data_IF_534705276172
#
_entry.id   IF_534705276172
#
_cell.length_a   1.000
_cell.length_b   1.000
_cell.length_c   1.000
_cell.angle_alpha   90.00
_cell.angle_beta   90.00
_cell.angle_gamma   90.00
#
_symmetry.space_group_name_H-M   'P 1'
#
loop_
_entity.id
_entity.type
_entity.pdbx_description
1 polymer ?
#
# COMPACT_ATOMS: atom_id res chain seq x y z
N UNK A 1 -8.11 16.33 8.03
CA UNK A 1 -8.31 15.37 7.24
C UNK A 1 -8.65 14.05 7.21
N UNK A 2 -9.52 13.32 6.69
CA UNK A 2 -9.51 11.65 6.92
C UNK A 2 -9.65 11.29 6.00
N UNK A 3 -8.64 10.42 5.62
CA UNK A 3 -8.49 9.22 4.39
C UNK A 3 -8.64 7.69 4.78
N UNK A 4 -8.13 6.81 3.86
CA UNK A 4 -8.21 5.60 4.03
C UNK A 4 -6.68 5.19 3.55
N UNK A 5 -6.24 4.08 4.45
CA UNK A 5 -5.20 3.76 4.12
C UNK A 5 -4.88 1.97 3.69
N UNK A 6 -5.13 1.79 2.10
CA UNK A 6 -4.74 0.17 2.10
C UNK A 6 -4.11 -0.20 0.76
N UNK A 7 -3.60 -1.27 1.10
CA UNK A 7 -2.56 -1.91 0.14
C UNK A 7 -2.93 -3.47 0.19
N UNK A 8 -1.95 -4.42 -0.94
CA UNK A 8 -2.00 -5.40 -1.20
C UNK A 8 -3.02 -6.31 -1.67
N UNK A 9 -3.62 -5.45 -2.43
CA UNK A 9 -5.34 -6.54 -2.92
C UNK A 9 -4.58 -7.81 -3.68
N UNK A 10 -3.84 -7.80 -4.16
CA UNK A 10 -3.43 -9.22 -5.14
C UNK A 10 -4.54 -9.60 -6.04
N UNK A 11 -5.09 -8.93 -6.70
CA UNK A 11 -6.21 -8.95 -7.75
C UNK A 11 -5.80 -10.31 -9.16
N UNK A 12 -6.38 -11.06 -8.40
CA UNK A 12 -6.47 -12.46 -9.69
C UNK A 12 -5.93 -13.36 -8.95
N UNK A 13 -5.31 -13.34 -7.08
CA UNK A 13 -4.68 -14.14 -6.94
C UNK A 13 -4.92 -15.72 -6.99
N UNK A 14 -4.22 -16.45 -6.90
CA UNK A 14 -4.53 -18.44 -6.64
C UNK A 14 -4.03 -18.35 -5.48
N UNK A 15 -5.08 -19.16 -4.63
CA UNK A 15 -4.92 -19.80 -3.61
C UNK A 15 -5.31 -21.07 -3.70
N UNK A 16 -4.32 -22.42 -3.11
CA UNK A 16 -4.34 -23.45 -3.11
C UNK A 16 -5.18 -24.14 -4.91
N UNK A 17 -4.62 -23.42 -6.04
CA UNK A 17 -5.29 -23.47 -7.17
C UNK A 17 -6.61 -23.24 -7.72
N UNK A 18 -7.68 -22.24 -6.25
CA UNK A 18 -8.53 -21.75 -6.48
C UNK A 18 -8.85 -20.07 -6.73
N UNK A 19 -9.24 -19.77 -7.58
CA UNK A 19 -9.03 -18.00 -7.74
C UNK A 19 -9.71 -17.69 -7.07
N UNK A 20 -9.50 -16.43 -6.79
CA UNK A 20 -9.97 -15.47 -5.36
C UNK A 20 -10.84 -14.48 -5.98
N UNK A 21 -10.66 -14.13 -7.23
CA UNK A 21 -11.20 -12.96 -7.93
C UNK A 21 -12.82 -12.62 -7.46
N UNK A 22 -13.84 -13.59 -6.99
CA UNK A 22 -14.81 -13.93 -7.17
C UNK A 22 -14.80 -12.93 -5.08
N UNK A 23 -14.12 -13.66 -4.59
CA UNK A 23 -14.02 -13.41 -3.06
C UNK A 23 -14.06 -11.77 -2.85
N UNK A 24 -12.44 -11.98 -3.79
CA UNK A 24 -12.03 -10.06 -3.60
C UNK A 24 -13.02 -8.95 -4.12
N UNK A 25 -13.63 -9.29 -4.93
CA UNK A 25 -14.58 -8.84 -5.67
C UNK A 25 -16.04 -8.61 -4.45
N UNK A 26 -16.30 -9.23 -3.47
CA UNK A 26 -17.08 -9.64 -2.43
C UNK A 26 -16.69 -8.65 -1.72
N UNK A 27 -15.15 -8.50 -1.27
CA UNK A 27 -14.46 -7.63 -0.47
C UNK A 27 -14.55 -6.36 -0.59
N UNK A 28 -14.01 -6.08 -1.89
CA UNK A 28 -13.78 -4.71 -2.44
C UNK A 28 -15.61 -3.78 -2.62
N UNK A 29 -16.63 -4.95 -2.49
CA UNK A 29 -17.93 -4.33 -2.41
C UNK A 29 -18.15 -4.02 -0.88
N UNK A 30 -17.69 -4.31 0.10
CA UNK A 30 -17.83 -3.73 1.39
C UNK A 30 -16.77 -2.77 1.44
N UNK A 31 -15.75 -3.20 1.27
CA UNK A 31 -14.77 -1.71 1.06
C UNK A 31 -15.65 -0.22 0.71
N UNK A 32 -16.00 -0.17 -0.90
CA UNK A 32 -16.75 0.69 -1.47
C UNK A 32 -18.18 0.95 -0.48
N UNK A 33 -18.71 0.07 0.20
CA UNK A 33 -19.89 0.63 1.52
C UNK A 33 -18.99 1.30 2.48
N UNK A 34 -18.03 0.91 2.82
CA UNK A 34 -17.03 1.68 4.16
C UNK A 34 -16.71 2.70 3.33
N UNK A 35 -16.58 3.25 2.53
CA UNK A 35 -15.87 4.58 1.31
C UNK A 35 -16.71 5.59 1.96
N UNK A 36 -18.09 4.68 1.40
CA UNK A 36 -19.70 5.77 1.21
C UNK A 36 -20.02 6.25 2.23
N UNK A 37 -19.79 5.44 3.62
CA UNK A 37 -20.75 5.68 4.98
C UNK A 37 -19.15 6.82 5.27
N UNK A 38 -17.96 6.26 5.33
CA UNK A 38 -16.94 7.05 6.36
C UNK A 38 -16.68 8.14 5.81
N UNK A 39 -16.94 8.78 3.84
CA UNK A 39 -16.65 9.74 3.75
C UNK A 39 -15.17 10.70 3.59
N UNK A 40 -14.21 9.63 3.37
CA UNK A 40 -12.82 9.92 3.46
C UNK A 40 -12.49 11.33 2.43
N UNK A 41 -11.44 11.91 2.82
CA UNK A 41 -11.07 13.10 1.82
C UNK A 41 -10.23 12.33 0.39
N UNK A 42 -9.30 11.21 0.66
CA UNK A 42 -8.91 10.56 -0.42
C UNK A 42 -8.59 8.78 -0.03
N UNK A 43 -8.35 8.32 -0.76
CA UNK A 43 -7.60 7.17 -0.26
C UNK A 43 -5.80 6.63 -0.62
N UNK A 44 -5.02 6.34 0.03
CA UNK A 44 -4.12 5.90 -0.53
C UNK A 44 -3.88 4.24 -0.32
N UNK A 45 -3.36 3.78 -1.88
CA UNK A 45 -3.45 2.64 -2.17
C UNK A 45 -1.81 2.11 -1.97
N UNK A 46 -1.05 1.48 -1.07
CA UNK A 46 0.42 1.39 -1.11
C UNK A 46 0.73 -0.39 -1.93
N UNK A 47 0.13 0.08 -3.36
CA UNK A 47 1.18 -1.35 -3.94
C UNK A 47 0.63 -2.06 -3.89
N UNK A 48 0.86 -3.35 -4.84
CA UNK A 48 0.66 -4.54 -5.15
C UNK A 48 -0.77 -5.05 -5.26
N UNK A 49 -1.46 -3.94 -6.25
CA UNK A 49 -2.60 -3.72 -6.80
C UNK A 49 -2.99 -5.31 -7.62
N UNK A 50 -2.51 -5.72 -8.22
CA UNK A 50 -2.60 -7.15 -8.56
C UNK A 50 -1.35 -8.14 -8.81
N UNK A 51 -1.86 -9.61 -8.37
CA UNK A 51 -0.75 -10.95 -7.89
C UNK A 51 0.20 -10.31 -8.93
N UNK A 52 0.31 -10.13 -10.24
CA UNK A 52 1.44 -10.74 -10.79
C UNK A 52 0.86 -9.47 -11.75
N UNK A 53 2.26 -8.79 -12.96
CA UNK A 53 2.66 -8.16 -13.53
C UNK A 53 1.87 -7.95 -14.67
N UNK A 54 0.76 -9.56 -15.54
CA UNK A 54 0.52 -9.75 -15.96
C UNK A 54 -0.61 -10.37 -15.53
N UNK A 55 -1.69 -9.57 -15.23
CA UNK A 55 -3.09 -9.91 -14.67
C UNK A 55 -4.18 -10.16 -15.15
N UNK A 56 -5.16 -11.53 -14.78
CA UNK A 56 -5.81 -11.67 -15.55
C UNK A 56 -7.28 -10.91 -16.02
N UNK A 57 -7.56 -10.78 -17.37
CA UNK A 57 -8.06 -9.95 -17.28
C UNK A 57 -9.68 -9.76 -16.50
N UNK A 58 -9.61 -10.63 -15.14
CA UNK A 58 -11.11 -10.15 -14.71
C UNK A 58 -10.69 -9.46 -13.88
N UNK A 59 -9.64 -9.39 -13.38
CA UNK A 59 -8.82 -8.64 -12.51
C UNK A 59 -8.63 -7.17 -12.77
N UNK A 60 -8.42 -7.12 -14.13
CA UNK A 60 -8.22 -5.91 -14.54
C UNK A 60 -9.44 -5.28 -14.56
N UNK A 61 -10.58 -6.10 -14.75
CA UNK A 61 -11.69 -5.62 -14.70
C UNK A 61 -12.40 -5.01 -13.34
N UNK A 62 -12.21 -6.35 -12.49
CA UNK A 62 -12.70 -5.79 -11.18
C UNK A 62 -11.65 -4.32 -10.30
N UNK A 63 -10.61 -4.34 -11.09
CA UNK A 63 -10.12 -3.18 -10.38
C UNK A 63 -10.58 -1.99 -11.12
N UNK A 64 -11.10 -1.80 -12.34
CA UNK A 64 -11.42 -0.66 -13.05
C UNK A 64 -12.98 -0.36 -12.33
N UNK A 65 -13.94 -1.44 -12.35
CA UNK A 65 -15.14 -1.29 -11.77
C UNK A 65 -15.20 -0.49 -10.11
N UNK A 66 -13.78 -1.38 -9.57
CA UNK A 66 -13.65 -0.52 -8.04
C UNK A 66 -13.27 0.78 -8.03
N UNK A 67 -12.59 1.36 -9.16
CA UNK A 67 -11.99 2.62 -9.22
C UNK A 67 -13.32 3.53 -9.67
N UNK A 68 -13.56 2.85 -11.33
CA UNK A 68 -15.24 4.03 -10.94
C UNK A 68 -16.09 3.99 -9.92
N UNK A 69 -16.19 3.30 -8.78
CA UNK A 69 -17.21 3.42 -7.82
C UNK A 69 -16.19 4.65 -6.77
N UNK A 70 -15.46 4.04 -6.69
CA UNK A 70 -14.44 5.05 -5.55
C UNK A 70 -14.33 6.64 -6.24
N UNK A 71 -13.99 6.89 -7.52
CA UNK A 71 -13.32 7.79 -8.24
C UNK A 71 -14.79 8.75 -8.81
N UNK A 72 -15.57 8.10 -9.66
CA UNK A 72 -16.06 8.43 -10.50
C UNK A 72 -17.57 8.93 -9.66
N UNK A 73 -18.68 7.77 -9.01
CA UNK A 73 -19.60 8.03 -8.43
C UNK A 73 -18.99 8.23 -7.02
N UNK A 74 -18.35 7.76 -5.99
CA UNK A 74 -18.35 8.55 -4.76
C UNK A 74 -17.81 9.58 -5.04
N UNK A 75 -16.63 10.34 -5.93
CA UNK A 75 -16.20 11.16 -5.90
C UNK A 75 -14.35 11.17 -4.93
N UNK A 76 -14.17 10.23 -4.46
CA UNK A 76 -13.40 9.99 -3.72
C UNK A 76 -11.83 10.05 -4.24
N UNK A 77 -11.37 10.71 -4.07
CA UNK A 77 -9.81 10.57 -4.96
C UNK A 77 -8.97 9.50 -4.38
N UNK A 78 -8.14 8.61 -5.29
CA UNK A 78 -7.12 7.76 -4.96
C UNK A 78 -5.66 8.19 -5.43
N UNK A 79 -4.96 8.09 -4.33
CA UNK A 79 -3.57 7.94 -4.29
C UNK A 79 -2.74 6.46 -4.67
N UNK A 80 -2.26 6.08 -5.65
CA UNK A 80 -1.31 4.79 -5.44
C UNK A 80 -0.48 4.72 -6.01
N UNK A 81 0.53 3.87 -5.87
CA UNK A 81 1.71 3.21 -5.91
C UNK A 81 1.65 1.88 -6.72
N UNK A 82 2.79 1.58 -7.52
CA UNK A 82 2.84 0.02 -7.83
C UNK A 82 3.71 -0.35 -6.48
N UNK A 83 3.12 -1.95 -6.11
CA UNK A 83 4.30 -2.67 -5.38
C UNK A 83 5.31 -3.78 -6.10
N UNK A 84 5.84 -4.99 -5.69
CA UNK A 84 6.83 -5.47 -6.45
C UNK A 84 5.87 -6.62 -7.36
N UNK A 85 4.57 -7.12 -6.94
CA UNK A 85 3.94 -8.07 -7.93
C UNK A 85 3.40 -6.82 -9.18
N UNK A 86 3.56 -5.75 -9.15
CA UNK A 86 2.94 -4.79 -10.44
C UNK A 86 3.64 -5.00 -11.38
N UNK A 87 3.10 -4.31 -12.55
CA UNK A 87 3.25 -4.26 -13.89
C UNK A 87 3.41 -2.56 -13.74
N UNK A 88 4.96 -2.14 -13.51
CA UNK A 88 4.83 -0.85 -13.35
C UNK A 88 4.29 -0.15 -14.79
N UNK A 89 5.10 -0.07 -15.54
CA UNK A 89 4.64 0.54 -17.11
C UNK A 89 3.24 0.30 -17.65
N UNK A 90 2.40 -0.93 -17.01
CA UNK A 90 1.14 -1.17 -17.16
C UNK A 90 0.09 -0.23 -16.52
N UNK A 91 0.62 -0.05 -14.96
CA UNK A 91 -0.10 0.73 -13.72
C UNK A 91 0.00 2.07 -14.32
N UNK A 92 1.17 2.89 -14.78
CA UNK A 92 1.31 4.12 -15.50
C UNK A 92 0.80 4.10 -16.60
N UNK A 93 0.45 3.62 -17.58
CA UNK A 93 -0.49 3.76 -18.92
C UNK A 93 -1.65 4.91 -18.20
N UNK A 94 -1.78 5.71 -19.38
CA UNK A 94 -3.20 6.57 -19.12
C UNK A 94 -3.05 6.99 -17.61
N UNK A 95 -2.24 6.94 -17.03
CA UNK A 95 -1.94 7.89 -15.79
C UNK A 95 -1.96 9.51 -16.06
N UNK A 96 -2.15 9.75 -17.02
CA UNK A 96 -1.83 11.76 -16.38
C UNK A 96 -3.27 12.12 -17.15
N UNK A 97 -4.18 11.33 -18.03
CA UNK A 97 -5.67 11.42 -18.17
C UNK A 97 -6.16 10.69 -16.84
N UNK A 98 -6.19 10.00 -16.45
CA UNK A 98 -6.89 9.58 -15.23
C UNK A 98 -6.92 10.75 -13.94
N UNK A 99 -5.43 11.03 -13.39
CA UNK A 99 -5.27 12.08 -12.91
C UNK A 99 -6.49 13.17 -13.02
N UNK A 100 -6.56 13.46 -13.74
CA UNK A 100 -8.14 14.55 -13.98
C UNK A 100 -9.34 14.27 -13.21
N UNK A 101 -9.20 12.93 -13.37
CA UNK A 101 -10.74 12.13 -12.91
C UNK A 101 -10.24 11.95 -11.38
N UNK A 102 -9.38 11.91 -10.32
CA UNK A 102 -8.81 12.15 -9.40
C UNK A 102 -8.55 10.73 -9.38
N UNK A 103 -7.98 9.55 -10.15
CA UNK A 103 -7.07 9.10 -9.91
C UNK A 103 -5.74 9.16 -10.47
N UNK A 104 -4.84 9.62 -9.40
CA UNK A 104 -3.43 9.53 -9.11
C UNK A 104 -2.42 8.04 -8.82
N UNK A 105 -1.28 7.52 -9.90
CA UNK A 105 -1.08 6.58 -9.62
C UNK A 105 0.34 6.74 -10.42
N UNK A 106 1.43 6.00 -9.53
CA UNK A 106 2.92 6.28 -10.08
C UNK A 106 3.42 4.90 -10.06
N UNK A 107 3.24 4.32 -10.91
CA UNK A 107 3.55 3.06 -11.40
C UNK A 107 5.05 2.77 -11.53
N UNK A 108 5.72 4.08 -11.85
CA UNK A 108 6.91 3.60 -12.54
C UNK A 108 8.01 4.99 -11.79
N UNK A 109 9.21 4.99 -11.56
CA UNK A 109 9.85 5.97 -10.78
C UNK A 109 11.14 6.32 -11.70
N UNK A 110 10.87 7.37 -12.58
CA UNK A 110 11.27 8.05 -13.74
C UNK A 110 12.60 8.75 -13.16
N UNK A 111 11.99 9.72 -12.23
CA UNK A 111 12.85 11.31 -12.17
C UNK A 111 13.17 11.34 -10.74
N UNK A 112 12.14 10.51 -9.73
CA UNK A 112 12.25 10.84 -8.32
C UNK A 112 10.79 10.85 -7.76
N UNK A 113 10.26 10.88 -6.52
CA UNK A 113 9.44 10.76 -5.59
C UNK A 113 8.54 12.05 -6.29
N UNK A 114 7.24 11.50 -6.50
CA UNK A 114 6.58 12.26 -7.26
C UNK A 114 5.31 13.24 -6.03
N UNK A 115 5.48 14.45 -6.05
CA UNK A 115 4.61 14.62 -4.99
C UNK A 115 3.80 15.72 -5.47
N UNK A 116 2.12 15.37 -4.99
CA UNK A 116 0.85 16.00 -4.84
C UNK A 116 0.38 16.72 -3.79
N UNK A 117 0.17 17.96 -4.17
CA UNK A 117 -0.16 18.62 -3.33
C UNK A 117 -1.67 19.19 -3.44
N UNK A 118 -2.48 18.74 -2.23
CA UNK A 118 -3.68 19.01 -1.82
C UNK A 118 -3.68 19.59 -0.08
N UNK A 119 -4.64 20.55 -0.39
CA UNK A 119 -5.77 21.24 0.85
C UNK A 119 -6.75 21.26 1.64
N UNK A 120 -6.82 21.29 2.68
CA UNK A 120 -7.73 20.99 3.54
C UNK A 120 -7.93 22.69 4.67
N UNK A 121 -9.19 22.41 5.30
CA UNK A 121 -9.56 23.53 6.23
C UNK A 121 -8.70 23.96 7.00
N UNK A 122 -7.49 23.50 7.26
CA UNK A 122 -6.23 23.09 8.05
C UNK A 122 -5.51 23.97 7.21
N UNK A 123 -5.06 23.95 6.28
CA UNK A 123 -4.09 24.38 5.45
C UNK A 123 -3.43 23.12 4.05
N UNK A 124 -2.43 23.40 4.20
CA UNK A 124 -1.56 22.46 3.11
C UNK A 124 -1.29 21.49 3.65
N UNK A 125 -1.65 20.06 2.40
CA UNK A 125 -0.64 19.05 2.94
C UNK A 125 0.21 18.83 1.53
N UNK A 126 0.89 17.39 1.44
CA UNK A 126 1.60 16.91 0.62
C UNK A 126 1.96 15.71 0.42
N UNK A 127 1.30 14.71 -0.47
CA UNK A 127 1.56 12.87 -0.40
C UNK A 127 2.29 12.66 -1.33
N UNK A 128 3.41 12.51 -0.77
CA UNK A 128 4.35 11.71 -1.75
C UNK A 128 4.20 9.85 -1.98
N UNK A 129 4.06 9.86 -3.26
CA UNK A 129 4.07 8.24 -3.52
C UNK A 129 5.55 7.55 -4.49
N UNK A 130 6.04 7.09 -3.63
CA UNK A 130 6.99 6.13 -3.57
C UNK A 130 6.96 4.66 -3.84
N UNK A 131 6.66 3.94 -5.21
CA UNK A 131 6.49 3.22 -5.52
C UNK A 131 7.47 2.00 -5.15
N UNK A 132 7.42 1.07 -5.34
CA UNK A 132 8.24 -0.33 -5.15
C UNK A 132 9.41 -0.15 -6.20
N UNK A 133 10.58 0.19 -5.86
CA UNK A 133 11.76 0.40 -6.41
C UNK A 133 13.29 -0.59 -6.17
N UNK A 134 13.84 -0.77 -7.22
CA UNK A 134 15.05 -1.48 -6.94
C UNK A 134 16.23 -0.53 -6.75
N UNK A 135 16.74 -0.50 -5.69
CA UNK A 135 18.18 0.30 -5.83
C UNK A 135 19.14 0.77 -6.74
N UNK A 136 19.11 -0.23 -8.38
CA UNK A 136 19.44 0.05 -8.95
C UNK A 136 18.88 1.11 -10.11
N UNK A 137 17.44 1.39 -9.97
CA UNK A 137 16.84 2.57 -10.53
C UNK A 137 16.74 3.99 -9.76
N UNK A 138 16.85 3.30 -8.18
CA UNK A 138 17.58 4.93 -7.18
C UNK A 138 18.53 5.20 -7.81
N UNK A 139 20.56 4.55 -8.03
CA UNK A 139 21.18 5.02 -8.68
C UNK A 139 21.08 5.09 -9.97
N UNK A 140 20.24 5.14 -10.79
CA UNK A 140 20.43 5.81 -11.89
C UNK A 140 19.47 6.95 -12.26
N UNK A 141 18.77 7.37 -11.25
CA UNK A 141 17.72 8.47 -10.92
C UNK A 141 18.40 9.51 -10.17
N UNK A 142 19.02 8.87 -9.23
CA UNK A 142 20.41 10.26 -8.31
C UNK A 142 21.59 10.01 -8.65
N UNK A 143 22.03 9.42 -9.81
CA UNK A 143 23.66 9.43 -10.68
C UNK A 143 24.11 8.99 -9.47
N UNK A 144 23.73 8.17 -8.76
CA UNK A 144 24.98 7.98 -7.28
C UNK A 144 25.02 6.25 -7.32
N UNK A 145 26.65 6.22 -7.96
CA UNK A 145 26.72 4.43 -7.53
C UNK A 145 27.26 3.86 -6.50
N UNK A 146 27.10 4.84 -5.12
CA UNK A 146 27.80 3.81 -4.03
C UNK A 146 26.25 3.17 -3.47
N UNK A 147 24.81 3.65 -3.77
CA UNK A 147 23.44 3.21 -3.44
C UNK A 147 23.56 1.53 -4.17
N UNK A 148 23.63 0.41 -3.30
CA UNK A 148 23.66 -0.81 -2.99
C UNK A 148 22.62 -1.68 -2.49
N UNK A 149 21.59 -1.32 -1.53
CA UNK A 149 20.50 -1.60 -0.55
C UNK A 149 19.37 -0.89 -0.59
N UNK A 150 18.73 -1.31 -0.95
CA UNK A 150 17.22 -0.76 -0.43
C UNK A 150 17.14 -0.01 0.71
N UNK A 151 17.82 0.27 1.84
CA UNK A 151 17.99 1.18 3.12
C UNK A 151 18.55 2.38 2.27
N UNK A 152 19.56 2.00 1.79
CA UNK A 152 20.30 3.31 0.85
C UNK A 152 19.67 3.94 -0.50
N UNK A 153 18.81 3.35 -0.65
CA UNK A 153 17.79 3.59 -1.85
C UNK A 153 16.49 4.71 -1.38
N UNK A 154 15.93 4.39 -0.27
CA UNK A 154 14.57 4.79 0.29
C UNK A 154 15.34 6.24 1.07
N UNK A 155 16.96 6.13 1.88
CA UNK A 155 17.49 7.29 2.59
C UNK A 155 18.02 8.42 1.48
N UNK A 156 18.56 7.80 0.27
CA UNK A 156 19.16 8.84 -0.33
C UNK A 156 17.73 9.45 -1.31
N UNK A 157 16.72 8.56 -2.12
CA UNK A 157 15.19 9.57 -2.33
C UNK A 157 14.54 10.21 -1.42
N UNK A 158 14.28 10.04 -0.84
CA UNK A 158 13.85 10.61 0.69
C UNK A 158 14.34 11.99 0.96
N UNK A 159 15.76 12.23 1.65
CA UNK A 159 16.73 13.22 1.07
C UNK A 159 16.95 14.02 0.23
N UNK A 160 16.59 13.92 -0.93
CA UNK A 160 15.51 14.78 -1.97
C UNK A 160 14.67 15.62 -1.55
N UNK A 161 13.76 15.12 -0.88
CA UNK A 161 12.73 16.18 -0.27
C UNK A 161 12.44 17.06 0.44
N UNK A 162 12.00 17.84 0.06
CA UNK A 162 11.45 19.13 0.69
C UNK A 162 10.24 19.23 1.44
N UNK A 163 10.32 19.46 3.01
CA UNK A 163 9.60 19.26 4.07
C UNK A 163 10.17 20.70 4.92
N UNK A 164 8.65 21.20 4.44
CA UNK A 164 8.14 22.44 4.84
C UNK A 164 7.79 22.87 6.18
N UNK A 165 8.02 24.00 7.02
CA UNK A 165 7.34 24.52 8.10
C UNK A 165 6.06 24.34 7.90
N UNK A 166 5.06 23.91 8.55
CA UNK A 166 3.57 24.18 9.02
C UNK A 166 3.03 23.16 7.44
N UNK A 167 3.43 22.47 6.50
CA UNK A 167 3.00 21.60 5.57
C UNK A 167 2.84 20.23 6.42
N UNK A 168 1.46 19.49 6.15
CA UNK A 168 1.52 18.18 6.49
C UNK A 168 2.05 17.04 5.69
N UNK A 169 3.11 16.44 6.03
CA UNK A 169 3.95 15.10 5.11
C UNK A 169 3.02 13.69 5.16
N UNK A 170 2.87 13.50 3.93
CA UNK A 170 2.22 12.05 3.81
C UNK A 170 3.03 11.28 3.08
N UNK A 171 3.34 10.55 2.88
CA UNK A 171 4.43 9.27 2.48
C UNK A 171 3.62 8.05 2.00
N UNK A 172 3.24 7.41 0.55
CA UNK A 172 2.60 5.98 0.42
C UNK A 172 4.08 5.56 -0.01
N UNK A 173 4.43 4.59 0.56
CA UNK A 173 5.46 3.55 -0.02
C UNK A 173 5.23 1.74 -0.09
N UNK A 174 5.98 1.28 -1.10
CA UNK A 174 6.14 -0.36 -1.08
C UNK A 174 7.68 -0.73 -0.75
N UNK A 175 7.55 -0.99 0.37
CA UNK A 175 8.60 -2.12 0.95
C UNK A 175 8.78 -2.42 2.67
N UNK A 176 9.64 -3.09 2.36
CA UNK A 176 9.84 -4.13 3.79
C UNK A 176 10.41 -3.10 4.85
N UNK A 177 10.13 -2.29 5.30
CA UNK A 177 10.58 -1.51 6.46
C UNK A 177 10.24 -2.05 8.04
N UNK A 178 11.77 -1.91 8.44
CA UNK A 178 11.63 -2.22 9.74
C UNK A 178 12.41 -1.42 10.89
N UNK A 179 12.04 -1.62 12.54
CA UNK A 179 12.41 -0.52 13.03
C UNK A 179 13.61 -0.35 12.85
N UNK A 180 14.51 -1.19 12.51
CA UNK A 180 16.55 -1.18 12.80
C UNK A 180 17.04 -1.97 11.49
N UNK A 181 16.36 -1.71 10.19
CA UNK A 181 16.63 -2.37 8.93
C UNK A 181 17.14 -3.92 8.97
N UNK A 182 16.53 -4.87 9.76
CA UNK A 182 16.84 -6.21 10.43
C UNK A 182 15.44 -6.94 9.91
N UNK A 183 15.97 -8.34 9.54
CA UNK A 183 14.48 -8.73 9.39
C UNK A 183 13.74 -8.96 10.96
N UNK A 184 11.86 -9.22 10.27
CA UNK A 184 11.05 -9.21 11.70
C UNK A 184 10.21 -10.71 10.91
N UNK A 185 10.85 -11.68 11.04
CA UNK A 185 9.54 -13.11 10.85
C UNK A 185 8.62 -13.14 11.65
N UNK A 186 8.30 -12.10 12.71
CA UNK A 186 6.60 -12.34 13.22
C UNK A 186 6.05 -11.53 12.69
N UNK A 187 5.99 -10.55 11.36
CA UNK A 187 5.19 -9.99 10.72
C UNK A 187 5.34 -10.69 9.56
N UNK A 188 6.08 -11.29 9.02
CA UNK A 188 6.12 -12.13 7.51
C UNK A 188 4.93 -13.17 7.44
N UNK A 189 4.52 -13.11 6.19
CA UNK A 189 3.72 -14.13 5.55
C UNK A 189 4.14 -15.02 4.29
N UNK A 190 3.33 -16.18 4.25
CA UNK A 190 3.86 -17.21 3.75
C UNK A 190 3.82 -16.78 2.37
N UNK A 191 2.75 -15.94 1.91
CA UNK A 191 2.61 -15.35 0.82
C UNK A 191 2.99 -14.26 0.25
N UNK A 192 4.12 -12.89 0.68
CA UNK A 192 4.72 -12.37 0.23
C UNK A 192 6.11 -13.01 -0.07
N UNK A 193 6.68 -12.37 -1.42
CA UNK A 193 7.56 -12.43 -1.95
C UNK A 193 9.08 -11.71 -1.56
N UNK A 194 10.04 -12.37 -1.14
CA UNK A 194 11.31 -11.45 -0.88
C UNK A 194 11.39 -10.38 -2.06
N UNK A 195 11.81 -9.47 -1.59
CA UNK A 195 12.52 -8.33 -2.29
C UNK A 195 14.00 -8.87 -2.84
N UNK A 196 14.65 -8.65 -2.39
CA UNK A 196 15.83 -9.41 -2.44
C UNK A 196 16.52 -10.77 -2.44
N UNK A 197 17.21 -11.44 -2.57
CA UNK A 197 18.51 -12.50 -2.35
C UNK A 197 19.64 -11.99 -1.12
N UNK A 198 19.74 -12.51 -0.29
CA UNK A 198 20.68 -12.14 0.46
C UNK A 198 20.17 -10.80 1.78
N UNK A 199 18.79 -10.71 2.20
CA UNK A 199 18.75 -9.34 3.35
C UNK A 199 18.97 -8.31 3.05
N UNK A 200 19.37 -7.75 1.53
CA UNK A 200 19.11 -6.26 1.69
C UNK A 200 17.82 -5.58 1.24
N UNK A 201 17.10 -6.27 1.69
CA UNK A 201 15.54 -5.75 1.34
C UNK A 201 15.08 -4.81 2.40
N UNK A 202 15.52 -4.71 3.74
CA UNK A 202 15.23 -3.57 4.80
C UNK A 202 15.69 -2.92 4.60
N UNK A 203 14.57 -1.74 5.00
CA UNK A 203 14.55 -0.12 5.15
C UNK A 203 14.65 0.32 5.94
N UNK A 204 15.06 0.81 6.93
CA UNK A 204 14.64 1.68 8.60
C UNK A 204 13.76 2.78 8.76
N UNK A 205 12.79 2.49 9.37
CA UNK A 205 11.91 3.48 9.44
C UNK A 205 12.08 4.51 9.95
N UNK A 206 13.28 5.24 10.51
CA UNK A 206 13.91 6.36 10.61
C UNK A 206 13.76 7.21 9.31
N UNK A 207 14.11 6.56 8.44
CA UNK A 207 14.26 7.47 6.94
C UNK A 207 12.85 8.00 6.88
N UNK A 208 11.62 7.30 7.53
CA UNK A 208 9.89 8.27 6.90
C UNK A 208 9.85 9.03 8.29
N UNK A 209 11.21 9.44 9.18
CA UNK A 209 10.97 10.29 10.40
C UNK A 209 10.40 11.69 10.15
N UNK A 210 10.55 11.78 9.36
CA UNK A 210 9.81 13.21 8.55
C UNK A 210 8.66 13.25 7.90
N UNK A 211 8.08 12.55 7.77
CA UNK A 211 6.18 12.38 7.10
C UNK A 211 5.48 12.09 8.68
N UNK A 212 4.58 13.06 8.74
CA UNK A 212 3.39 12.66 9.72
C UNK A 212 3.00 11.17 9.42
N UNK A 213 2.71 11.15 8.51
CA UNK A 213 2.08 9.65 7.98
C UNK A 213 3.27 8.91 7.43
N UNK A 214 3.17 7.55 6.91
CA UNK A 214 3.11 7.15 6.38
C UNK A 214 2.84 5.54 6.11
N UNK A 215 2.33 5.30 4.67
CA UNK A 215 1.13 4.43 4.32
C UNK A 215 2.14 3.23 3.61
N UNK A 216 2.15 1.92 4.73
CA UNK A 216 3.03 1.43 3.72
C UNK A 216 2.13 0.03 3.16
N UNK A 217 2.62 -0.08 2.02
CA UNK A 217 2.07 -1.57 1.64
C UNK A 217 3.84 -3.03 1.64
N UNK A 218 3.28 -3.99 1.13
CA UNK A 218 4.37 -5.16 0.96
C UNK A 218 3.85 -6.16 2.07
N UNK A 219 3.59 -6.38 3.36
CA UNK A 219 3.08 -6.59 4.78
C UNK A 219 2.29 -6.84 5.20
N UNK A 220 1.48 -8.38 4.64
CA UNK A 220 0.10 -8.40 4.72
C UNK A 220 -0.65 -8.17 6.08
N UNK A 221 0.41 -8.34 7.09
CA UNK A 221 -0.39 -8.03 7.94
C UNK A 221 -0.37 -6.29 8.64
N UNK A 222 -1.60 -6.25 9.26
CA UNK A 222 -2.01 -4.73 9.36
C UNK A 222 -1.24 -4.68 10.94
N UNK A 223 -0.45 -3.98 11.03
CA UNK A 223 0.44 -3.37 12.29
C UNK A 223 1.29 -1.98 11.92
N UNK A 224 1.64 -1.04 13.10
CA UNK A 224 2.85 -0.41 13.10
C UNK A 224 3.96 -0.61 13.48
N UNK A 225 5.18 -0.08 12.88
CA UNK A 225 6.57 -0.39 12.35
C UNK A 225 7.32 0.10 13.65
N UNK A 226 7.64 1.34 14.69
CA UNK A 226 7.92 1.88 15.08
C UNK A 226 7.23 2.86 15.89
N UNK A 227 5.98 3.82 15.57
CA UNK A 227 5.17 4.32 16.01
C UNK A 227 4.35 4.12 15.57
N UNK A 228 2.74 4.72 15.71
CA UNK A 228 1.53 5.03 15.21
C UNK A 228 1.64 5.47 13.90
N UNK A 229 2.51 6.44 13.43
CA UNK A 229 2.48 6.78 12.42
C UNK A 229 3.50 6.24 10.90
N UNK A 230 3.54 4.85 11.05
CA UNK A 230 4.65 3.90 10.13
C UNK A 230 3.91 2.71 10.38
N UNK A 231 2.86 2.79 9.36
CA UNK A 231 2.08 1.51 9.22
C UNK A 231 1.84 0.88 8.06
N UNK A 232 1.82 -0.43 8.30
CA UNK A 232 1.19 -1.53 7.45
C UNK A 232 -0.47 -1.42 7.34
N UNK A 233 -1.26 -1.33 6.07
CA UNK A 233 -2.33 -1.46 6.52
C UNK A 233 -2.88 -2.97 6.22
N UNK A 234 -2.09 -3.91 5.64
CA UNK A 234 -2.29 -5.28 5.44
C UNK A 234 -3.02 -5.43 4.10
N UNK A 235 -3.10 -6.16 3.78
CA UNK A 235 -4.29 -6.89 2.34
C UNK A 235 -5.60 -7.41 3.11
N UNK A 236 -6.35 -6.92 2.24
CA UNK A 236 -7.93 -7.30 1.76
C UNK A 236 -8.40 -8.44 2.50
N UNK A 237 -7.54 -9.42 2.52
CA UNK A 237 -8.28 -11.42 2.68
C UNK A 237 -6.63 -11.75 2.95
N UNK A 238 -7.07 -12.84 3.40
CA UNK A 238 -6.12 -14.00 3.95
C UNK A 238 -5.36 -14.78 2.20
N UNK A 239 -4.38 -14.46 2.56
CA UNK A 239 -3.80 -15.13 1.01
C UNK A 239 -2.87 -16.47 1.52
N UNK A 240 -2.82 -17.11 2.89
CA UNK A 240 -1.39 -18.04 2.66
C UNK A 240 -2.19 -18.61 3.94
N UNK A 241 -2.02 -19.39 4.37
CA UNK A 241 -2.42 -20.41 6.01
C UNK A 241 -1.67 -19.98 6.91
N UNK A 242 -0.09 -18.80 6.83
CA UNK A 242 0.19 -18.13 8.05
C UNK A 242 -0.67 -17.03 8.30
N UNK A 243 -1.53 -16.54 7.56
CA UNK A 243 -2.40 -15.49 7.84
C UNK A 243 -3.69 -15.77 8.34
N UNK A 244 -3.90 -16.87 8.78
CA UNK A 244 -5.55 -17.62 9.39
C UNK A 244 -5.77 -16.63 10.52
N UNK A 245 -4.87 -16.11 11.60
CA UNK A 245 -5.08 -15.54 12.78
C UNK A 245 -5.08 -14.23 11.99
N UNK A 246 -4.75 -13.59 11.18
CA UNK A 246 -4.94 -12.04 10.92
C UNK A 246 -6.10 -11.67 10.31
N UNK A 247 -6.37 -10.33 11.53
CA UNK A 247 -7.56 -9.54 10.70
C UNK A 247 -7.21 -8.77 9.77
N UNK A 248 -8.28 -9.09 8.64
CA UNK A 248 -8.07 -8.34 7.18
C UNK A 248 -9.47 -7.26 7.33
N UNK A 249 -8.30 -6.03 6.45
CA UNK A 249 -9.33 -4.74 6.78
C UNK A 249 -8.54 -3.37 5.95
N UNK A 250 -8.79 -2.14 6.55
CA UNK A 250 -7.77 -1.37 5.74
C UNK A 250 -7.59 -0.87 7.21
N UNK A 251 -7.01 0.81 6.90
CA UNK A 251 -6.65 1.69 8.22
C UNK A 251 -7.80 2.83 7.57
N UNK A 252 -8.29 3.60 8.65
CA UNK A 252 -8.87 4.60 8.64
C UNK A 252 -7.82 5.66 9.42
N UNK A 253 -7.82 6.87 8.84
CA UNK A 253 -6.92 8.08 9.73
C UNK A 253 -7.51 9.54 9.44
N UNK A 254 -7.94 10.10 10.44
CA UNK A 254 -8.22 11.29 10.61
C UNK A 254 -6.26 11.92 11.33
N UNK A 255 -6.44 13.49 10.35
CA UNK A 255 -5.51 13.86 10.48
C UNK A 255 -5.38 15.15 11.09
N UNK A 256 -4.79 16.04 12.45
CA UNK A 256 -5.29 17.00 12.70
C UNK A 256 -4.34 18.49 12.00
N UNK A 257 -4.65 19.67 12.07
CA UNK A 257 -4.04 20.67 11.91
C UNK A 257 -2.64 20.58 11.97
N UNK A 258 -2.02 19.97 12.92
CA UNK A 258 -0.43 20.19 13.24
C UNK A 258 0.24 18.52 12.73
N UNK A 259 -0.58 17.69 11.97
CA UNK A 259 0.07 16.60 11.74
C UNK A 259 -0.37 15.45 12.61
N UNK A 260 -0.69 15.45 13.85
CA UNK A 260 -1.06 14.39 14.50
C UNK A 260 -2.15 13.26 13.95
N UNK A 261 -2.50 12.06 13.89
CA UNK A 261 -2.99 11.49 13.67
C UNK A 261 -3.87 10.18 14.80
N UNK A 262 -5.07 10.20 14.55
CA UNK A 262 -5.34 8.87 15.57
C UNK A 262 -6.13 7.78 14.25
N UNK A 263 -5.71 6.75 14.46
CA UNK A 263 -5.65 5.51 13.60
C UNK A 263 -6.67 4.54 14.18
N UNK A 264 -7.60 3.67 13.11
CA UNK A 264 -8.45 2.63 13.32
C UNK A 264 -8.24 1.95 12.14
N UNK A 265 -8.03 0.34 12.66
CA UNK A 265 -8.17 -0.49 12.06
C UNK A 265 -9.73 -1.09 12.39
N UNK A 266 -10.16 -1.19 10.23
CA UNK A 266 -11.77 -1.59 10.12
C UNK A 266 -11.26 -2.67 9.52
N UNK A 267 -11.68 -4.13 10.09
CA UNK A 267 -11.81 -5.23 9.93
C UNK A 267 -13.10 -5.46 8.49
N UNK A 268 -12.69 -5.86 7.78
CA UNK A 268 -13.35 -6.40 6.27
C UNK A 268 -13.87 -8.29 6.61
N UNK A 269 -15.10 -7.95 6.18
CA UNK A 269 -15.54 -9.88 6.68
C UNK A 269 -14.96 -10.50 4.99
N UNK A 270 -14.84 -11.75 5.01
CA UNK A 270 -14.33 -12.28 3.82
C UNK A 270 -15.78 -13.31 3.84
N UNK A 271 -16.18 -13.21 2.36
CA UNK A 271 -17.07 -14.47 1.65
C UNK A 271 -16.71 -15.95 2.40
N UNK A 272 -16.06 -16.33 2.19
CA UNK A 272 -15.31 -17.35 2.57
C UNK A 272 -13.65 -17.13 3.51
N UNK A 273 -13.65 -17.78 5.15
CA UNK A 273 -12.05 -17.45 5.99
C UNK A 273 -11.51 -18.54 5.51
N UNK A 274 -10.17 -18.28 5.86
CA UNK A 274 -9.00 -19.88 5.82
C UNK A 274 -8.74 -20.08 7.28
N UNK A 275 -9.26 -21.13 7.95
CA UNK A 275 -8.85 -21.33 8.86
C UNK A 275 -7.83 -22.58 8.80
N UNK A 276 -7.20 -22.96 9.88
CA UNK A 276 -6.53 -23.93 10.25
C UNK A 276 -7.43 -25.11 11.41
N UNK A 277 -7.69 -26.43 10.64
CA UNK A 277 -8.23 -26.84 11.98
C UNK A 277 -7.39 -28.05 12.03
N UNK A 278 -7.03 -28.00 13.42
CA UNK A 278 -6.29 -29.75 14.10
C UNK A 278 -7.52 -30.43 14.26
N UNK A 279 -7.35 -31.80 13.91
CA UNK A 279 -8.49 -32.74 14.10
C UNK A 279 -7.89 -34.05 13.87
N UNK A 280 -7.95 -34.69 15.08
CA UNK A 280 -7.82 -36.37 14.42
C UNK A 280 -9.15 -36.97 13.10
N UNK A 281 -8.34 -38.39 12.92
CA UNK A 281 -9.31 -38.78 11.37
C UNK A 281 -10.80 -39.20 11.71
N UNK A 282 -11.19 -39.38 13.24
CA UNK A 282 -12.31 -39.38 13.90
C UNK A 282 -13.12 -38.39 13.71
N UNK A 283 -12.75 -37.23 14.02
CA UNK A 283 -13.24 -35.96 14.32
C UNK A 283 -13.77 -35.29 12.77
N UNK A 284 -12.94 -35.21 11.99
CA UNK A 284 -13.86 -35.37 10.51
C UNK A 284 -14.37 -35.90 9.36
#
# INVERSE_FOLDING_TARGET
MKFIHTADWHLGKLVHGRHMTEDQAYVLRQFVQEVEEKQPDFILLAGDIFDRSIPPVEAVKLYEDTLYELVERLGVPVYAISGNHDGPERLQFGSKMMQKSGYMIVGEMTTGIERFHIEDEHGAAVIDLIPYIDPSIARYILQRDDIRTFDEAYEALIQTMDFQEGVRHIAVAHAFVTPYGEPDESVMSDSERPLSIGGTEFVQSKHFAPYDYTALGHLHRAHQVSNETIRYSGSLMKYSQSEATHHKGYTFVEMDAAGKVQVEHCPLLPKRDLRIIEATTEEL
#
